data_IF_959562320476
#
_entry.id   IF_959562320476
#
_cell.length_a   1.000
_cell.length_b   1.000
_cell.length_c   1.000
_cell.angle_alpha   90.00
_cell.angle_beta   90.00
_cell.angle_gamma   90.00
#
_symmetry.space_group_name_H-M   'P 1'
#
loop_
_entity.id
_entity.type
_entity.pdbx_description
1 polymer ?
#
# COMPACT_ATOMS: atom_id res chain seq x y z
N UNK A 1 0.21 4.30 7.43
CA UNK A 1 1.61 4.26 6.49
C UNK A 1 1.82 2.63 6.60
N UNK A 2 2.34 1.54 5.61
CA UNK A 2 3.12 0.56 5.14
C UNK A 2 1.64 -0.51 5.59
N UNK A 3 0.44 -0.04 5.03
CA UNK A 3 -0.91 -0.66 5.32
C UNK A 3 -1.06 -1.81 4.96
N UNK A 4 0.24 -2.39 3.75
CA UNK A 4 -0.22 -3.55 3.44
C UNK A 4 0.35 -4.48 4.66
N UNK A 5 0.77 -4.01 5.65
CA UNK A 5 1.49 -5.57 6.55
C UNK A 5 0.62 -5.22 7.85
N UNK A 6 -0.91 -4.96 7.60
CA UNK A 6 -1.94 -4.80 8.23
C UNK A 6 -2.81 -6.38 8.00
N UNK A 7 -3.49 -7.00 8.80
CA UNK A 7 -4.46 -7.82 8.89
C UNK A 7 -5.79 -7.20 8.39
N UNK A 8 -6.59 -7.98 7.71
CA UNK A 8 -7.92 -7.40 8.01
C UNK A 8 -8.94 -7.33 9.34
N UNK A 9 -8.09 -7.51 10.38
CA UNK A 9 -9.04 -7.32 11.73
C UNK A 9 -8.39 -6.04 12.34
N UNK A 10 -6.70 -5.63 11.80
CA UNK A 10 -6.69 -4.48 12.21
C UNK A 10 -6.87 -3.24 11.46
N UNK A 11 -7.17 -3.57 10.01
CA UNK A 11 -7.21 -2.44 9.31
C UNK A 11 -9.22 -2.34 9.82
N UNK A 12 -9.96 -3.14 10.08
CA UNK A 12 -11.32 -2.48 10.22
C UNK A 12 -10.90 -2.17 11.76
N UNK A 13 -10.47 -2.51 12.89
CA UNK A 13 -10.06 -1.94 14.06
C UNK A 13 -10.05 -0.11 13.80
N UNK A 14 -9.06 -0.10 12.72
CA UNK A 14 -8.69 1.20 12.40
C UNK A 14 -9.67 2.19 11.90
N UNK A 15 -10.04 1.37 10.87
CA UNK A 15 -11.14 1.83 9.98
C UNK A 15 -12.35 2.45 10.71
N UNK A 16 -12.91 1.87 11.89
CA UNK A 16 -13.96 2.00 12.45
C UNK A 16 -13.98 3.18 13.98
N UNK A 17 -12.66 3.81 13.70
CA UNK A 17 -12.06 4.61 14.77
C UNK A 17 -12.30 6.10 14.30
N UNK A 18 -12.32 6.29 12.93
CA UNK A 18 -12.69 7.42 12.32
C UNK A 18 -14.17 8.43 13.04
N UNK A 19 -14.08 9.39 13.68
CA UNK A 19 -14.75 10.57 14.27
C UNK A 19 -15.22 11.43 13.75
N UNK A 20 -16.09 12.15 14.05
CA UNK A 20 -16.77 13.31 13.29
C UNK A 20 -15.68 14.23 12.69
N UNK A 21 -15.86 14.96 11.20
CA UNK A 21 -14.76 15.65 11.14
C UNK A 21 -13.18 15.38 11.05
N UNK A 22 -13.31 14.33 11.42
CA UNK A 22 -11.78 13.46 10.69
C UNK A 22 -11.35 13.31 9.49
N UNK A 23 -10.53 12.96 8.73
CA UNK A 23 -10.04 12.43 7.27
C UNK A 23 -8.82 11.81 8.12
N UNK A 24 -8.62 10.91 7.29
CA UNK A 24 -7.37 9.70 7.15
C UNK A 24 -7.11 9.45 5.66
N UNK A 25 -5.93 9.09 5.63
CA UNK A 25 -4.77 9.29 4.55
C UNK A 25 -3.78 7.66 5.08
N UNK A 26 -4.69 6.13 4.24
CA UNK A 26 -3.68 4.96 4.44
C UNK A 26 -3.05 5.11 3.17
N UNK A 27 -1.92 4.65 3.13
CA UNK A 27 -0.85 4.27 2.37
C UNK A 27 -0.05 3.02 2.87
N UNK A 28 0.38 2.23 1.63
CA UNK A 28 0.78 1.33 0.97
C UNK A 28 1.19 0.35 0.22
N UNK A 29 1.91 -0.28 -0.08
CA UNK A 29 2.60 -0.91 -1.28
C UNK A 29 1.90 -2.29 -1.69
N UNK A 30 1.30 -2.32 -2.35
CA UNK A 30 0.13 -3.87 -2.01
C UNK A 30 1.20 -5.11 -2.74
N UNK A 31 2.37 -4.52 -3.44
CA UNK A 31 3.25 -5.72 -3.98
C UNK A 31 4.23 -6.25 -2.98
N UNK A 32 4.37 -5.39 -1.45
CA UNK A 32 5.67 -5.35 -0.84
C UNK A 32 4.89 -5.95 0.38
N UNK A 33 4.05 -7.08 0.75
CA UNK A 33 3.34 -7.49 2.14
C UNK A 33 4.40 -7.93 2.68
N UNK A 34 4.54 -8.05 3.99
CA UNK A 34 5.09 -8.58 4.70
C UNK A 34 4.64 -9.39 6.16
N UNK A 35 3.58 -10.20 5.75
CA UNK A 35 3.03 -10.39 6.52
C UNK A 35 2.94 -12.58 6.60
N UNK A 36 3.32 -12.47 8.47
CA UNK A 36 3.15 -14.20 8.39
C UNK A 36 2.70 -15.28 6.94
N UNK A 37 3.18 -16.48 6.94
CA UNK A 37 2.05 -16.52 6.02
C UNK A 37 0.25 -17.21 6.12
N UNK A 38 -0.25 -17.48 5.11
CA UNK A 38 -1.64 -17.71 5.60
C UNK A 38 -2.06 -16.36 5.86
N UNK A 39 -1.87 -15.17 6.24
CA UNK A 39 -2.26 -13.88 6.95
C UNK A 39 -2.48 -13.00 5.10
N UNK A 40 -3.92 -12.22 5.11
CA UNK A 40 -4.43 -11.74 4.22
C UNK A 40 -4.27 -10.34 4.09
N UNK A 41 -3.56 -9.44 3.51
CA UNK A 41 -3.00 -8.26 3.66
C UNK A 41 -4.57 -7.21 3.89
N UNK A 42 -4.72 -6.49 4.91
CA UNK A 42 -6.05 -5.50 5.04
C UNK A 42 -5.88 -4.84 3.81
N UNK A 43 -4.93 -3.77 3.76
CA UNK A 43 -4.80 -3.13 2.65
C UNK A 43 -5.63 -3.82 1.66
N UNK A 44 -5.08 -5.22 1.16
CA UNK A 44 -5.22 -5.27 -0.59
C UNK A 44 -6.75 -5.62 -0.74
N UNK A 45 -7.30 -6.33 1.03
CA UNK A 45 -8.82 -6.64 1.01
C UNK A 45 -9.83 -5.60 0.91
N UNK A 46 -9.51 -4.44 1.63
CA UNK A 46 -10.58 -3.20 1.92
C UNK A 46 -10.54 -2.61 0.37
N UNK A 47 -9.83 -2.64 -0.70
CA UNK A 47 -9.68 -2.23 -1.91
C UNK A 47 -11.40 -3.08 -2.78
N UNK A 48 -11.52 -4.36 -2.48
CA UNK A 48 -12.91 -4.51 -2.91
C UNK A 48 -13.45 -4.29 -1.75
N UNK A 49 -13.71 -4.18 -0.46
CA UNK A 49 -14.39 -4.18 0.30
C UNK A 49 -15.13 -3.09 0.32
N UNK A 50 -14.40 -2.17 0.36
CA UNK A 50 -15.17 -0.62 0.71
C UNK A 50 -15.14 0.07 -1.19
N UNK A 51 -14.85 -0.76 -1.92
CA UNK A 51 -14.83 0.15 -3.59
C UNK A 51 -16.40 0.67 -3.46
N UNK A 52 -17.50 0.15 -3.44
CA UNK A 52 -18.69 1.08 -3.34
C UNK A 52 -19.26 2.40 -2.68
N UNK A 53 -18.11 2.52 -1.39
CA UNK A 53 -18.32 3.33 -0.26
C UNK A 53 -18.11 4.96 -0.64
N UNK A 54 -18.96 5.54 -0.98
CA UNK A 54 -19.38 6.96 -1.70
C UNK A 54 -17.97 7.99 -1.20
N UNK A 55 -17.88 7.75 0.28
CA UNK A 55 -17.03 8.96 0.94
C UNK A 55 -15.56 8.16 0.62
N UNK A 56 -15.12 7.01 -0.19
CA UNK A 56 -13.57 6.90 0.53
C UNK A 56 -13.10 6.86 -0.80
N UNK A 57 -12.07 7.36 -1.59
CA UNK A 57 -11.07 7.56 -2.50
C UNK A 57 -10.06 6.45 -2.59
N UNK A 58 -10.09 6.09 -3.76
CA UNK A 58 -8.75 4.71 -4.17
C UNK A 58 -7.85 5.54 -4.71
N UNK A 59 -6.26 5.87 -4.43
CA UNK A 59 -5.60 6.40 -5.20
C UNK A 59 -4.18 5.60 -5.56
N UNK A 60 -3.81 4.89 -6.73
CA UNK A 60 -2.85 4.38 -7.43
C UNK A 60 -2.05 4.90 -8.08
N UNK A 61 -0.87 4.78 -7.42
CA UNK A 61 0.74 5.35 -7.72
C UNK A 61 1.38 4.53 -8.93
N UNK A 62 1.42 4.49 -9.99
CA UNK A 62 2.55 3.93 -10.92
C UNK A 62 3.88 4.35 -10.81
N UNK A 63 5.21 3.50 -11.63
CA UNK A 63 5.93 3.64 -11.68
C UNK A 63 6.73 4.91 -11.94
N UNK A 64 5.74 5.13 -13.02
CA UNK A 64 6.29 7.02 -13.17
C UNK A 64 5.73 7.52 -12.77
N UNK A 65 5.20 8.17 -11.81
CA UNK A 65 4.60 8.43 -10.86
C UNK A 65 6.29 8.74 -9.66
N UNK A 66 6.75 7.77 -9.37
CA UNK A 66 8.31 7.41 -8.49
C UNK A 66 9.33 8.48 -9.20
N UNK A 67 9.39 9.44 -8.38
CA UNK A 67 10.87 10.27 -8.67
C UNK A 67 11.95 10.21 -8.09
N UNK A 68 13.04 9.70 -8.22
CA UNK A 68 14.32 9.37 -7.81
C UNK A 68 15.14 10.18 -8.20
N UNK A 69 16.12 10.21 -7.47
CA UNK A 69 17.52 10.97 -7.53
C UNK A 69 18.34 10.04 -8.30
N UNK A 70 18.78 10.66 -9.62
CA UNK A 70 19.29 10.25 -10.53
C UNK A 70 20.55 9.26 -10.12
N UNK A 71 21.47 9.15 -9.35
CA UNK A 71 21.94 8.32 -8.30
C UNK A 71 21.34 7.01 -7.94
N UNK A 72 19.99 7.19 -7.90
CA UNK A 72 19.31 6.06 -6.85
C UNK A 72 18.69 5.47 -8.27
N UNK A 73 18.28 5.75 -9.57
CA UNK A 73 17.78 4.95 -10.74
C UNK A 73 18.93 4.23 -11.24
N UNK A 74 20.05 5.32 -10.86
CA UNK A 74 21.64 4.28 -11.38
C UNK A 74 21.69 3.04 -10.93
N UNK A 75 21.73 2.84 -9.90
CA UNK A 75 22.02 2.20 -8.47
C UNK A 75 20.91 1.15 -8.98
N UNK A 76 19.80 1.51 -8.62
CA UNK A 76 18.65 0.25 -9.40
C UNK A 76 18.90 -0.19 -10.54
N UNK A 77 19.29 0.07 -11.48
CA UNK A 77 19.60 -0.11 -12.98
C UNK A 77 20.79 -1.22 -12.68
N UNK A 78 21.97 -1.13 -11.90
CA UNK A 78 22.86 -1.93 -11.43
C UNK A 78 22.72 -3.37 -11.27
N UNK A 79 21.81 -3.05 -10.30
CA UNK A 79 21.15 -4.32 -9.38
C UNK A 79 20.28 -5.10 -10.62
N UNK A 80 19.57 -4.51 -11.38
CA UNK A 80 18.41 -5.13 -12.09
C UNK A 80 19.08 -5.82 -13.41
N UNK A 81 20.28 -5.15 -13.89
CA UNK A 81 21.30 -5.88 -14.41
C UNK A 81 21.96 -7.14 -13.95
N UNK A 82 22.04 -6.94 -12.40
CA UNK A 82 22.98 -8.11 -12.22
C UNK A 82 21.93 -9.48 -11.77
N UNK A 83 21.22 -8.90 -11.20
CA UNK A 83 20.02 -10.13 -11.26
C UNK A 83 19.23 -11.06 -12.48
N UNK A 84 19.30 -10.20 -13.47
CA UNK A 84 18.71 -10.52 -14.58
C UNK A 84 20.04 -11.85 -15.38
N UNK A 85 21.26 -11.90 -15.20
CA UNK A 85 22.45 -13.15 -15.10
C UNK A 85 22.18 -14.14 -14.46
#
# INVERSE_FOLDING_TARGET
DEAQNTTNEQMKMFLTRLGYGSKAVITGDITQIDLPEGKKSGLKSVINILKDVEDIGFMFFHTTDVVRHKLVQDIVKAYEKYEVK
#
